data_IF_346852317864
#
_entry.id   IF_346852317864
#
_cell.length_a   1.000
_cell.length_b   1.000
_cell.length_c   1.000
_cell.angle_alpha   90.00
_cell.angle_beta   90.00
_cell.angle_gamma   90.00
#
_symmetry.space_group_name_H-M   'P 1'
#
loop_
_entity.id
_entity.type
_entity.pdbx_description
1 polymer ?
#
# COMPACT_ATOMS: atom_id res chain seq x y z
N UNK A 1 7.07 -13.54 -2.98
CA UNK A 1 6.31 -11.96 -3.21
C UNK A 1 7.24 -11.70 -4.13
N UNK A 2 6.70 -11.19 -4.99
CA UNK A 2 7.42 -10.02 -6.01
C UNK A 2 8.17 -9.23 -5.27
N UNK A 3 9.19 -9.12 -5.34
CA UNK A 3 10.48 -7.68 -4.84
C UNK A 3 10.28 -6.63 -5.65
N UNK A 4 9.87 -5.76 -5.16
CA UNK A 4 10.40 -3.88 -5.89
C UNK A 4 11.49 -4.11 -6.03
N UNK A 5 11.93 -3.37 -6.91
CA UNK A 5 13.52 -3.57 -7.57
C UNK A 5 13.18 -2.26 -8.30
N UNK A 6 13.12 -1.13 -7.99
CA UNK A 6 12.38 -0.23 -8.97
C UNK A 6 13.88 0.66 -9.42
N UNK A 7 14.85 0.48 -9.15
CA UNK A 7 15.99 1.17 -9.67
C UNK A 7 16.63 0.61 -10.36
N UNK A 8 16.50 -1.06 -10.50
CA UNK A 8 17.08 -2.08 -11.24
C UNK A 8 15.81 -1.92 -12.89
N UNK A 9 14.93 -2.01 -12.29
CA UNK A 9 13.61 -1.60 -13.26
C UNK A 9 14.33 0.13 -14.29
N UNK A 10 14.32 0.94 -13.42
CA UNK A 10 14.82 2.23 -14.42
C UNK A 10 16.02 2.09 -15.35
N UNK A 11 17.10 1.35 -14.47
CA UNK A 11 18.37 0.79 -15.39
C UNK A 11 18.35 0.00 -16.86
N UNK A 12 17.26 -0.77 -16.33
CA UNK A 12 16.79 -1.88 -17.60
C UNK A 12 16.20 -0.95 -18.50
N UNK A 13 14.94 0.12 -18.23
CA UNK A 13 14.16 0.86 -19.34
C UNK A 13 15.15 1.84 -19.81
N UNK A 14 16.48 2.38 -19.02
CA UNK A 14 17.64 3.17 -19.62
C UNK A 14 18.68 2.22 -20.81
N UNK A 15 18.79 1.35 -20.92
CA UNK A 15 19.40 0.43 -21.45
C UNK A 15 18.79 -0.25 -22.62
N UNK A 16 17.30 -0.66 -22.53
CA UNK A 16 16.15 -1.23 -23.46
C UNK A 16 15.60 0.32 -24.46
N UNK A 17 15.71 1.45 -24.13
CA UNK A 17 15.85 2.82 -24.55
C UNK A 17 16.76 2.94 -25.65
N UNK A 18 18.34 2.94 -24.99
CA UNK A 18 19.05 3.15 -25.91
C UNK A 18 19.47 2.32 -26.69
N UNK A 19 18.94 0.92 -26.56
CA UNK A 19 18.92 0.01 -27.81
C UNK A 19 17.92 0.18 -28.88
N UNK A 20 16.99 0.67 -28.84
CA UNK A 20 15.72 1.14 -29.34
C UNK A 20 16.02 2.59 -30.28
N UNK A 21 16.89 3.92 -29.58
CA UNK A 21 17.53 4.52 -30.29
C UNK A 21 18.05 4.10 -31.70
N UNK A 22 19.26 2.86 -30.97
CA UNK A 22 20.13 2.76 -31.81
C UNK A 22 19.94 1.60 -33.12
N UNK A 23 18.72 1.03 -32.81
CA UNK A 23 17.77 0.28 -34.11
C UNK A 23 17.01 0.45 -34.78
N UNK A 24 16.79 2.20 -34.31
CA UNK A 24 16.08 3.14 -35.43
C UNK A 24 14.48 2.63 -35.54
N UNK A 25 13.95 1.94 -34.55
CA UNK A 25 12.60 1.51 -34.90
C UNK A 25 11.66 2.21 -33.87
N UNK A 26 11.17 3.25 -34.87
CA UNK A 26 10.08 4.19 -34.19
C UNK A 26 9.09 3.87 -33.30
N UNK A 27 8.28 2.00 -34.09
CA UNK A 27 7.56 1.77 -32.53
C UNK A 27 7.87 0.78 -31.36
N UNK A 28 9.14 0.63 -31.26
CA UNK A 28 9.66 0.18 -30.28
C UNK A 28 10.28 1.58 -29.13
N UNK A 29 11.23 2.82 -29.84
CA UNK A 29 10.91 3.71 -29.29
C UNK A 29 9.75 3.86 -28.44
N UNK A 30 8.46 4.57 -29.09
CA UNK A 30 7.59 4.51 -28.49
C UNK A 30 6.88 3.51 -27.69
N UNK A 31 7.15 2.17 -27.78
CA UNK A 31 6.63 1.16 -26.78
C UNK A 31 7.59 1.23 -24.87
N UNK A 32 9.07 1.12 -25.59
CA UNK A 32 9.69 1.65 -24.28
C UNK A 32 9.54 2.41 -23.49
N UNK A 33 9.35 3.43 -23.97
CA UNK A 33 8.68 4.96 -24.03
C UNK A 33 7.59 4.95 -22.90
N UNK A 34 6.47 4.28 -23.46
CA UNK A 34 5.26 4.33 -22.98
C UNK A 34 5.31 3.11 -21.53
N UNK A 35 6.13 2.54 -21.81
CA UNK A 35 6.68 1.05 -20.58
C UNK A 35 6.80 1.95 -19.40
N UNK A 36 8.22 2.39 -19.89
CA UNK A 36 8.78 3.17 -18.88
C UNK A 36 7.83 4.58 -17.93
N UNK A 37 6.80 5.37 -18.53
CA UNK A 37 6.03 5.94 -18.00
C UNK A 37 5.68 5.55 -16.82
N UNK A 38 5.36 4.15 -16.47
CA UNK A 38 4.84 3.72 -15.53
C UNK A 38 5.56 3.47 -14.23
N UNK A 39 6.53 3.64 -14.25
CA UNK A 39 6.98 3.73 -13.12
C UNK A 39 7.47 5.41 -12.72
N UNK A 40 7.09 6.62 -13.15
CA UNK A 40 6.65 7.51 -12.69
C UNK A 40 5.25 8.28 -12.58
N UNK A 41 4.63 7.13 -12.88
CA UNK A 41 2.97 7.13 -12.69
C UNK A 41 2.64 7.22 -10.97
N UNK A 42 1.80 7.50 -10.17
CA UNK A 42 1.47 7.42 -8.65
C UNK A 42 0.92 5.56 -8.75
N UNK A 43 1.08 5.27 -7.76
CA UNK A 43 0.54 3.45 -7.67
C UNK A 43 0.31 3.04 -6.56
N UNK A 44 -0.02 4.42 -5.23
CA UNK A 44 -0.60 4.07 -4.08
C UNK A 44 -0.71 5.51 -3.25
N UNK A 45 -1.19 5.59 -2.34
CA UNK A 45 -1.65 7.15 -1.03
C UNK A 45 -0.83 6.39 0.30
N UNK A 46 -0.15 7.00 0.85
CA UNK A 46 0.56 6.63 2.49
C UNK A 46 -0.55 7.37 2.58
N UNK A 47 -1.37 6.97 3.91
CA UNK A 47 -2.10 8.17 4.91
C UNK A 47 -1.38 8.27 6.13
N UNK A 48 -1.31 9.61 6.71
CA UNK A 48 -0.74 9.34 7.80
C UNK A 48 -0.71 10.65 8.41
N UNK A 49 -0.59 10.73 10.12
CA UNK A 49 -1.38 11.86 10.88
C UNK A 49 -2.22 12.86 9.99
N UNK A 50 -3.20 12.19 9.74
CA UNK A 50 -4.52 13.02 8.75
C UNK A 50 -4.18 13.32 7.30
N UNK A 51 -3.07 13.31 6.94
CA UNK A 51 -2.37 13.67 5.81
C UNK A 51 -2.58 12.13 4.29
N UNK A 52 -3.00 12.80 3.81
CA UNK A 52 -2.89 11.98 2.32
C UNK A 52 -1.56 12.47 1.45
N UNK A 53 -0.54 11.93 0.94
CA UNK A 53 0.25 11.85 -0.11
C UNK A 53 0.19 10.63 -1.44
N UNK A 54 0.08 11.22 -2.40
CA UNK A 54 0.59 9.85 -3.72
C UNK A 54 1.95 9.62 -4.01
N UNK A 55 1.85 8.28 -3.69
CA UNK A 55 3.69 7.38 -3.72
C UNK A 55 3.55 6.93 -5.39
N UNK A 56 5.06 7.52 -5.53
CA UNK A 56 5.27 6.73 -6.62
C UNK A 56 6.05 5.20 -6.05
N UNK A 57 6.62 4.61 -7.29
CA UNK A 57 7.11 2.65 -6.89
C UNK A 57 8.50 2.93 -5.98
N UNK A 58 9.00 4.10 -6.47
CA UNK A 58 10.49 3.98 -5.61
C UNK A 58 10.34 4.37 -3.94
N UNK A 59 9.14 5.28 -3.85
CA UNK A 59 8.64 5.67 -2.47
C UNK A 59 8.35 4.72 -1.91
N UNK A 60 7.00 3.95 -2.69
CA UNK A 60 6.58 2.62 -2.24
C UNK A 60 7.81 1.67 -1.75
N UNK A 61 8.54 1.15 -2.58
CA UNK A 61 10.11 0.48 -2.25
C UNK A 61 10.47 0.91 -1.13
N UNK A 62 10.73 2.13 -0.80
CA UNK A 62 11.62 2.88 0.16
C UNK A 62 10.69 2.89 1.54
N UNK A 63 9.77 3.29 1.76
CA UNK A 63 8.46 3.15 2.48
C UNK A 63 8.60 1.51 2.97
N UNK A 64 8.33 0.62 2.27
CA UNK A 64 8.43 -0.95 3.00
C UNK A 64 9.65 -1.51 3.56
N UNK A 65 10.86 -0.70 3.11
CA UNK A 65 12.43 -0.87 3.33
C UNK A 65 12.64 -0.20 4.77
N UNK A 66 11.84 0.89 5.15
CA UNK A 66 12.13 1.70 6.43
C UNK A 66 12.01 1.41 7.87
N UNK A 67 11.78 -0.13 7.79
CA UNK A 67 11.62 -0.61 8.86
C UNK A 67 10.24 -0.07 9.83
N UNK A 68 9.46 0.88 8.76
CA UNK A 68 7.93 1.19 9.87
C UNK A 68 7.35 -0.10 9.46
N UNK A 69 6.21 0.15 10.66
CA UNK A 69 5.11 -0.73 10.81
C UNK A 69 3.83 0.03 9.85
N UNK A 70 3.55 -0.66 8.05
CA UNK A 70 2.50 -0.31 7.57
C UNK A 70 1.64 -1.41 7.51
N UNK A 71 0.23 -0.51 7.00
CA UNK A 71 -0.83 -1.95 6.57
C UNK A 71 -0.92 -0.93 5.31
N UNK A 72 -0.95 -1.90 4.49
CA UNK A 72 -0.76 -2.25 3.17
C UNK A 72 -2.63 -2.94 2.79
N UNK A 73 -3.60 -1.69 2.63
CA UNK A 73 -4.64 -1.86 1.83
C UNK A 73 -4.53 -2.24 0.66
N UNK A 74 -3.51 -2.47 -0.57
CA UNK A 74 -3.40 -3.14 -1.67
C UNK A 74 -3.47 -4.71 -1.60
N UNK A 75 -3.25 -5.23 -0.49
CA UNK A 75 -2.89 -6.69 -0.56
C UNK A 75 -3.55 -7.13 1.42
N UNK A 76 -4.29 -6.37 2.24
CA UNK A 76 -4.75 -6.50 3.10
C UNK A 76 -3.93 -7.07 3.86
N UNK A 77 -2.57 -6.87 4.43
CA UNK A 77 -1.92 -7.59 5.30
C UNK A 77 -0.99 -6.12 6.04
N UNK A 78 -0.40 -6.72 7.35
CA UNK A 78 0.80 -5.72 8.48
C UNK A 78 1.77 -6.10 8.36
N UNK A 79 2.46 -5.26 8.32
CA UNK A 79 3.60 -5.19 7.68
C UNK A 79 4.92 -4.42 8.73
N UNK A 80 5.95 -5.11 9.02
CA UNK A 80 7.39 -4.71 9.70
C UNK A 80 8.38 -5.37 9.56
N UNK A 81 8.98 -4.40 8.78
CA UNK A 81 10.75 -5.17 8.46
C UNK A 81 10.29 -5.92 7.30
N UNK A 82 10.87 -7.39 7.74
CA UNK A 82 10.44 -8.55 6.99
C UNK A 82 9.22 -9.74 8.09
N UNK A 83 8.49 -8.83 8.79
CA UNK A 83 7.54 -9.89 9.03
C UNK A 83 6.06 -8.91 8.14
N UNK A 84 5.19 -10.10 8.11
CA UNK A 84 4.23 -9.77 7.39
C UNK A 84 3.04 -10.87 7.72
N UNK A 85 2.20 -10.03 8.25
CA UNK A 85 0.75 -11.01 8.82
C UNK A 85 -0.07 -10.94 7.73
N UNK A 86 -0.80 -11.72 6.95
CA UNK A 86 -1.91 -11.46 6.22
C UNK A 86 -3.37 -11.28 6.98
N UNK A 87 -4.04 -10.59 6.76
CA UNK A 87 -5.23 -10.22 7.13
C UNK A 87 -6.26 -10.63 6.19
N UNK A 88 -6.18 -11.17 4.88
CA UNK A 88 -6.78 -10.89 4.04
C UNK A 88 -8.09 -11.94 3.89
N UNK A 89 -8.22 -12.91 4.96
CA UNK A 89 -9.52 -13.65 5.33
C UNK A 89 -10.05 -12.92 6.45
N UNK A 90 -9.85 -11.76 7.35
CA UNK A 90 -9.81 -11.14 8.48
C UNK A 90 -10.45 -9.52 8.07
N UNK A 91 -11.51 -9.75 7.57
CA UNK A 91 -11.94 -7.89 7.26
C UNK A 91 -12.06 -7.66 8.13
N UNK A 92 -12.70 -7.70 9.63
CA UNK A 92 -12.64 -7.27 11.04
C UNK A 92 -11.56 -6.60 11.08
N UNK A 93 -10.76 -7.28 11.20
CA UNK A 93 -9.23 -7.46 12.16
C UNK A 93 -7.94 -5.92 11.22
N UNK A 94 -8.24 -6.25 9.89
CA UNK A 94 -7.42 -5.44 8.94
C UNK A 94 -8.33 -4.00 8.90
N UNK A 95 -9.91 -3.61 9.56
CA UNK A 95 -10.48 -2.59 9.50
C UNK A 95 -10.03 -1.81 10.83
N UNK A 96 -9.91 -2.67 11.57
CA UNK A 96 -9.40 -2.19 13.33
C UNK A 96 -7.84 -1.82 12.79
N UNK A 97 -6.97 -2.25 12.70
CA UNK A 97 -5.58 -1.99 12.13
C UNK A 97 -5.37 -0.77 10.97
N UNK A 98 -6.48 -0.63 10.48
CA UNK A 98 -6.20 0.42 9.54
C UNK A 98 -6.98 1.72 10.14
N UNK A 99 -7.97 1.23 10.89
CA UNK A 99 -8.59 2.72 11.86
C UNK A 99 -7.68 3.28 12.71
N UNK A 100 -6.85 2.25 13.51
CA UNK A 100 -5.64 2.62 14.12
C UNK A 100 -4.68 3.18 14.07
N UNK A 101 -4.28 2.91 12.76
CA UNK A 101 -2.84 3.52 11.96
C UNK A 101 -3.21 4.78 11.21
N UNK A 102 -4.59 4.99 10.93
CA UNK A 102 -5.04 6.06 10.61
C UNK A 102 -5.09 7.30 11.71
N UNK A 103 -5.73 7.24 12.90
CA UNK A 103 -5.70 7.51 13.73
C UNK A 103 -4.17 7.88 14.41
N UNK A 104 -3.09 7.40 14.42
CA UNK A 104 -2.02 7.66 15.05
C UNK A 104 -1.37 8.62 14.74
N UNK A 105 -0.36 9.60 15.61
CA UNK A 105 -0.59 9.20 17.11
C UNK A 105 -1.91 9.22 18.00
N UNK A 106 -2.71 9.67 17.61
CA UNK A 106 -4.27 10.03 18.41
C UNK A 106 -4.64 8.65 18.69
N UNK A 107 -5.46 8.74 19.81
CA UNK A 107 -6.61 7.85 20.01
C UNK A 107 -7.74 7.27 18.91
N UNK A 108 -7.80 5.84 18.23
CA UNK A 108 -9.08 5.83 18.21
C UNK A 108 -10.37 5.48 19.11
N UNK A 109 -11.55 6.41 18.71
CA UNK A 109 -12.53 5.75 19.87
C UNK A 109 -13.37 4.68 19.40
N UNK A 110 -13.79 4.07 20.95
CA UNK A 110 -14.28 2.64 20.45
C UNK A 110 -15.69 2.49 19.31
N UNK A 111 -16.10 3.75 19.64
CA UNK A 111 -17.72 3.80 18.65
C UNK A 111 -17.03 4.10 16.74
N UNK A 112 -15.76 4.46 16.66
CA UNK A 112 -14.72 4.74 15.01
C UNK A 112 -14.56 3.77 15.08
N UNK A 113 -13.95 2.81 15.66
CA UNK A 113 -13.57 1.27 15.90
C UNK A 113 -14.49 0.78 15.44
N UNK A 114 -16.03 0.50 15.91
CA UNK A 114 -17.22 -0.73 15.89
C UNK A 114 -17.83 0.19 14.26
N UNK A 115 -17.91 1.23 13.96
CA UNK A 115 -18.00 1.66 12.79
C UNK A 115 -17.62 1.47 11.58
N UNK A 116 -16.20 1.50 11.53
CA UNK A 116 -15.54 0.99 10.74
C UNK A 116 -15.15 -0.13 10.38
N UNK A 117 -15.14 -1.11 11.16
CA UNK A 117 -14.92 -2.54 11.58
C UNK A 117 -16.00 -3.36 10.97
N UNK A 118 -17.43 -3.22 11.09
CA UNK A 118 -18.36 -3.69 11.15
C UNK A 118 -19.42 -3.07 10.03
N UNK A 119 -18.91 -2.11 9.71
CA UNK A 119 -19.76 -0.92 8.49
C UNK A 119 -21.17 -0.57 9.40
N UNK A 120 -21.72 -0.61 10.41
CA UNK A 120 -22.45 -0.60 11.30
C UNK A 120 -23.03 1.03 11.57
N UNK A 121 -24.24 1.59 10.97
CA UNK A 121 -24.48 2.59 11.69
C UNK A 121 -24.74 3.09 12.92
N UNK A 122 -24.77 2.27 13.91
CA UNK A 122 -24.96 1.96 15.15
C UNK A 122 -24.21 1.08 15.85
N UNK A 123 -23.27 0.97 16.58
CA UNK A 123 -22.45 -0.01 16.88
C UNK A 123 -23.85 -0.12 18.24
N UNK A 124 -23.85 -1.23 18.59
CA UNK A 124 -24.51 -2.09 19.49
C UNK A 124 -23.70 -3.20 20.30
N UNK A 125 -24.34 -3.94 21.49
CA UNK A 125 -23.72 -4.83 22.05
C UNK A 125 -23.44 -6.24 21.70
N UNK A 126 -24.37 -6.60 20.43
CA UNK A 126 -23.52 -7.68 19.67
C UNK A 126 -22.43 -7.43 18.69
N UNK A 127 -22.22 -6.26 18.43
CA UNK A 127 -20.86 -5.71 17.66
C UNK A 127 -19.89 -5.58 18.82
N UNK A 128 -20.24 -5.43 20.05
CA UNK A 128 -19.08 -5.40 20.72
C UNK A 128 -18.64 -6.65 21.29
N UNK A 129 -19.68 -7.43 21.63
CA UNK A 129 -19.23 -9.24 22.01
C UNK A 129 -18.88 -10.04 20.82
N UNK A 130 -19.09 -9.98 19.78
CA UNK A 130 -18.30 -9.89 18.29
C UNK A 130 -16.99 -9.48 18.05
N UNK A 131 -16.78 -8.12 18.70
CA UNK A 131 -15.41 -7.68 18.28
C UNK A 131 -14.53 -8.46 19.57
N UNK A 132 -14.58 -8.94 20.77
CA UNK A 132 -13.96 -9.54 21.75
C UNK A 132 -13.73 -10.97 21.14
N UNK A 133 -14.56 -11.69 20.51
CA UNK A 133 -14.25 -12.70 19.95
C UNK A 133 -13.32 -13.04 18.35
N UNK A 134 -12.84 -11.90 18.09
CA UNK A 134 -12.30 -11.56 16.79
C UNK A 134 -10.24 -11.68 17.55
N UNK A 135 -10.82 -10.61 18.64
CA UNK A 135 -9.53 -10.27 19.31
C UNK A 135 -9.12 -11.70 19.92
#
# INVERSE_FOLDING_TARGET
VRRLRTKAARSAFGRASLAAYEANIPALKAEVEAASLVLNTPVGRLIARGTEKDLLLDEVETLLTSGALVIDACRNVVREADAVVSLATRPVLFALARTLAEAWPADASRELLLRRAFRARHADESHRARLRVEM
#
